data_IF_022779780751
#
_entry.id   IF_022779780751
#
_cell.length_a   1.000
_cell.length_b   1.000
_cell.length_c   1.000
_cell.angle_alpha   90.00
_cell.angle_beta   90.00
_cell.angle_gamma   90.00
#
_symmetry.space_group_name_H-M   'P 1'
#
loop_
_entity.id
_entity.type
_entity.pdbx_description
1 polymer ?
#
# COMPACT_ATOMS: atom_id res chain seq x y z
N UNK A 1 -16.42 -13.90 -8.86
CA UNK A 1 -16.09 -13.09 -7.84
C UNK A 1 -14.88 -12.14 -8.07
N UNK A 2 -15.17 -10.87 -7.47
CA UNK A 2 -14.27 -9.54 -7.40
C UNK A 2 -12.60 -10.21 -7.27
N UNK A 3 -11.75 -9.94 -7.79
CA UNK A 3 -10.57 -10.12 -7.50
C UNK A 3 -10.23 -8.56 -7.86
N UNK A 4 -9.19 -7.95 -6.73
CA UNK A 4 -8.06 -7.35 -6.62
C UNK A 4 -6.82 -7.45 -6.85
N UNK A 5 -5.93 -7.29 -7.96
CA UNK A 5 -4.55 -7.47 -8.02
C UNK A 5 -4.16 -6.16 -7.49
N UNK A 6 -2.75 -6.13 -6.86
CA UNK A 6 -1.75 -5.78 -6.81
C UNK A 6 -1.10 -5.43 -7.66
N UNK A 7 -1.10 -4.07 -8.14
CA UNK A 7 0.32 -3.84 -9.83
C UNK A 7 1.30 -3.37 -8.98
N UNK A 8 1.86 -2.68 -8.06
CA UNK A 8 2.64 -2.59 -7.58
C UNK A 8 2.91 -2.15 -5.46
N UNK A 9 3.69 -3.00 -5.58
CA UNK A 9 4.08 -2.21 -4.06
C UNK A 9 4.82 -1.39 -3.69
N UNK A 10 4.44 -0.61 -3.35
CA UNK A 10 4.80 0.65 -3.28
C UNK A 10 6.16 1.13 -1.98
N UNK A 11 7.11 1.75 -2.13
CA UNK A 11 7.98 1.58 -1.46
C UNK A 11 7.75 2.59 -0.09
N UNK A 12 8.65 2.28 0.83
CA UNK A 12 8.20 3.65 1.87
C UNK A 12 9.26 4.04 1.83
N UNK A 13 8.88 5.49 2.52
CA UNK A 13 9.48 6.98 1.99
C UNK A 13 9.32 7.79 2.92
N UNK A 14 10.62 8.43 3.79
CA UNK A 14 10.48 9.53 4.67
C UNK A 14 10.12 10.83 4.27
N UNK A 15 9.14 11.48 5.03
CA UNK A 15 8.58 12.64 4.92
C UNK A 15 9.39 13.51 5.25
N UNK A 16 9.06 14.83 4.77
CA UNK A 16 9.87 15.97 5.65
C UNK A 16 9.37 16.41 6.55
N UNK A 17 8.90 15.97 7.02
CA UNK A 17 8.03 16.32 8.57
C UNK A 17 8.68 14.85 9.48
N UNK A 18 9.31 13.69 9.12
CA UNK A 18 9.92 12.69 9.61
C UNK A 18 9.13 11.82 9.94
N UNK A 19 7.95 11.60 9.30
CA UNK A 19 7.38 10.48 9.12
C UNK A 19 7.36 9.64 7.86
N UNK A 20 7.11 8.33 8.17
CA UNK A 20 6.87 7.55 7.08
C UNK A 20 5.91 7.30 6.34
N UNK A 21 5.81 7.04 5.12
CA UNK A 21 4.53 6.99 4.02
C UNK A 21 4.86 5.87 2.75
N UNK A 22 4.13 5.20 2.57
CA UNK A 22 4.01 4.51 1.70
C UNK A 22 2.82 4.18 0.51
N UNK A 23 2.80 3.79 -0.47
CA UNK A 23 1.81 3.94 -1.26
C UNK A 23 1.52 2.35 -2.24
N UNK A 24 0.53 1.67 -2.32
CA UNK A 24 0.06 0.49 -2.94
C UNK A 24 -0.77 0.72 -3.91
N UNK A 25 -0.15 0.52 -4.94
CA UNK A 25 -0.99 0.49 -6.42
C UNK A 25 -2.03 -0.46 -6.88
N UNK A 26 -3.26 -0.88 -6.73
CA UNK A 26 -3.89 -1.67 -7.00
C UNK A 26 -5.28 -1.43 -8.04
N UNK A 27 -5.81 -2.68 -8.66
CA UNK A 27 -6.36 -2.87 -9.50
C UNK A 27 -7.96 -3.53 -9.06
N UNK A 28 -8.82 -2.33 -8.68
CA UNK A 28 -10.08 -2.76 -7.95
C UNK A 28 -11.18 -4.11 -9.05
N UNK A 29 -11.90 -4.48 -8.41
CA UNK A 29 -13.02 -5.48 -9.25
C UNK A 29 -13.29 -5.11 -10.52
N UNK A 30 -13.50 -3.84 -10.76
CA UNK A 30 -14.07 -3.11 -11.78
C UNK A 30 -13.00 -2.79 -13.08
N UNK A 31 -11.60 -3.43 -12.83
CA UNK A 31 -10.51 -2.55 -13.55
C UNK A 31 -10.02 -1.61 -13.30
N UNK A 32 -10.43 -0.62 -12.19
CA UNK A 32 -9.87 0.70 -11.83
C UNK A 32 -8.69 0.27 -11.07
N UNK A 33 -7.62 1.24 -12.05
CA UNK A 33 -6.32 1.44 -10.73
C UNK A 33 -6.52 2.03 -10.10
N UNK A 34 -6.70 2.09 -8.65
CA UNK A 34 -6.69 2.61 -7.10
C UNK A 34 -5.24 2.50 -6.84
N UNK A 35 -4.90 3.84 -5.83
CA UNK A 35 -3.85 3.96 -4.34
C UNK A 35 -4.36 3.58 -3.16
N UNK A 36 -3.79 2.64 -2.37
CA UNK A 36 -3.67 3.26 -1.21
C UNK A 36 -2.54 4.37 -0.55
N UNK A 37 -2.93 4.85 0.20
CA UNK A 37 -1.87 5.06 1.14
C UNK A 37 -1.62 4.83 2.43
N UNK A 38 -0.73 4.95 2.85
CA UNK A 38 -0.29 4.60 4.31
C UNK A 38 0.69 5.06 5.03
N UNK A 39 1.02 5.37 6.56
CA UNK A 39 1.29 6.44 6.95
C UNK A 39 1.80 5.31 8.63
N UNK A 40 3.64 5.63 8.96
CA UNK A 40 3.55 5.02 10.13
C UNK A 40 4.88 6.28 10.56
N UNK A 41 5.25 5.63 12.17
CA UNK A 41 6.86 6.58 12.69
C UNK A 41 7.76 6.30 11.95
N UNK A 42 7.84 4.68 11.52
CA UNK A 42 8.87 3.95 10.86
C UNK A 42 8.59 3.60 9.65
N UNK A 43 9.65 3.01 8.99
CA UNK A 43 9.90 2.42 7.94
C UNK A 43 9.08 0.90 7.63
N UNK A 44 9.64 0.30 9.05
CA UNK A 44 8.99 -1.24 9.43
C UNK A 44 7.47 -0.98 9.15
N UNK A 45 7.36 -0.63 9.94
CA UNK A 45 5.79 0.09 10.27
C UNK A 45 4.74 -0.04 8.96
N UNK A 46 5.10 1.14 8.31
CA UNK A 46 4.63 1.13 6.93
C UNK A 46 4.40 -0.01 5.95
N UNK A 47 5.85 -0.99 6.04
CA UNK A 47 5.82 -1.94 5.60
C UNK A 47 5.19 -2.92 6.01
N UNK A 48 5.05 -3.16 7.14
CA UNK A 48 3.79 -4.19 7.91
C UNK A 48 2.62 -3.88 7.57
N UNK A 49 2.26 -2.77 7.03
CA UNK A 49 0.97 -2.00 6.98
C UNK A 49 0.96 -2.54 5.73
N UNK A 50 1.64 -2.13 4.32
CA UNK A 50 1.68 -2.55 3.00
C UNK A 50 1.41 -4.01 2.77
N UNK A 51 2.41 -4.53 3.28
CA UNK A 51 1.83 -6.15 3.19
C UNK A 51 0.88 -6.83 3.61
N UNK A 52 0.55 -6.27 4.94
CA UNK A 52 -1.28 -6.84 5.28
C UNK A 52 -2.16 -6.80 4.30
N UNK A 53 -2.32 -5.68 3.61
CA UNK A 53 -2.99 -5.05 2.89
C UNK A 53 -3.06 -6.13 1.53
N UNK A 54 -1.68 -5.76 1.05
CA UNK A 54 -1.33 -7.54 0.02
C UNK A 54 -1.99 -8.44 0.29
N UNK A 55 -1.57 -8.64 1.72
CA UNK A 55 -2.45 -10.44 2.00
C UNK A 55 -3.80 -10.18 2.24
N UNK A 56 -4.65 -9.42 2.23
CA UNK A 56 -5.90 -9.46 2.76
C UNK A 56 -6.78 -9.05 1.15
N UNK A 57 -6.20 -8.76 0.23
CA UNK A 57 -6.03 -9.04 -1.41
C UNK A 57 -5.94 -10.37 -2.03
N UNK A 58 -5.79 -11.46 -1.45
CA UNK A 58 -5.43 -12.99 -1.63
C UNK A 58 -6.15 -13.91 -0.46
#
# INVERSE_FOLDING_TARGET
MSQREILTNGSAFKRTDGRWCGVVWYKDEHGERKRKSFSGTTKAEVNKKMKKYSVEFN
#
